data_IF_910432504513
#
_entry.id   IF_910432504513
#
_cell.length_a   1.000
_cell.length_b   1.000
_cell.length_c   1.000
_cell.angle_alpha   90.00
_cell.angle_beta   90.00
_cell.angle_gamma   90.00
#
_symmetry.space_group_name_H-M   'P 1'
#
loop_
_entity.id
_entity.type
_entity.pdbx_description
1 polymer ?
#
# COMPACT_ATOMS: atom_id res chain seq x y z
N UNK A 1 -21.13 3.94 20.15
CA UNK A 1 -22.34 3.35 21.39
C UNK A 1 -22.41 3.40 22.72
N UNK A 2 -22.87 3.81 23.13
CA UNK A 2 -22.94 3.92 24.55
C UNK A 2 -23.24 2.31 25.49
N UNK A 3 -24.14 1.60 25.11
CA UNK A 3 -23.99 0.87 24.92
C UNK A 3 -23.02 -0.71 25.21
N UNK A 4 -21.95 -0.12 24.48
CA UNK A 4 -20.53 -1.25 24.70
C UNK A 4 -19.73 -0.91 26.06
N UNK A 5 -19.80 0.14 26.14
CA UNK A 5 -19.00 0.91 27.52
C UNK A 5 -20.06 0.11 28.80
N UNK A 6 -21.40 0.57 28.62
CA UNK A 6 -22.07 -0.30 29.35
C UNK A 6 -21.89 -1.87 29.93
N UNK A 7 -21.77 -2.93 28.67
CA UNK A 7 -21.24 -4.27 28.66
C UNK A 7 -19.98 -4.27 29.64
N UNK A 8 -19.12 -3.61 29.06
CA UNK A 8 -17.81 -3.64 29.37
C UNK A 8 -17.78 -3.76 30.89
N UNK A 9 -18.44 -2.10 30.96
CA UNK A 9 -18.23 -1.83 32.85
C UNK A 9 -19.27 -2.81 34.03
N UNK A 10 -20.09 -3.67 33.19
CA UNK A 10 -20.99 -4.70 33.66
C UNK A 10 -20.19 -6.06 33.82
N UNK A 11 -19.09 -6.12 33.02
CA UNK A 11 -18.02 -7.11 32.72
C UNK A 11 -16.55 -7.17 33.90
N UNK A 12 -16.73 -5.72 34.57
CA UNK A 12 -15.13 -5.61 35.58
C UNK A 12 -16.06 -5.45 36.83
N UNK A 13 -17.52 -5.59 37.17
CA UNK A 13 -18.41 -5.60 38.62
C UNK A 13 -17.91 -6.97 39.08
N UNK A 14 -17.66 -8.09 38.71
CA UNK A 14 -17.72 -9.67 39.50
C UNK A 14 -16.41 -9.33 40.11
N UNK A 15 -15.18 -8.43 39.21
CA UNK A 15 -13.58 -8.28 39.65
C UNK A 15 -13.50 -7.41 40.58
N UNK A 16 -14.98 -6.96 41.53
CA UNK A 16 -14.47 -6.15 42.76
C UNK A 16 -15.37 -6.35 43.98
N UNK A 17 -16.29 -6.84 43.83
CA UNK A 17 -17.61 -8.04 44.58
C UNK A 17 -17.21 -9.05 44.91
N UNK A 18 -15.96 -9.92 44.53
CA UNK A 18 -15.89 -11.09 44.68
C UNK A 18 -14.56 -11.54 45.24
N UNK A 19 -14.31 -12.03 46.06
CA UNK A 19 -12.88 -13.46 45.98
C UNK A 19 -12.54 -13.32 44.78
N UNK A 20 -11.77 -13.47 44.19
CA UNK A 20 -11.34 -13.49 42.07
C UNK A 20 -10.64 -15.24 42.52
N UNK A 21 -11.80 -15.85 42.16
CA UNK A 21 -11.98 -17.49 41.34
C UNK A 21 -11.32 -17.65 40.13
N UNK A 22 -10.72 -18.48 39.97
CA UNK A 22 -10.56 -18.65 38.40
C UNK A 22 -11.30 -18.93 37.53
N UNK A 23 -12.25 -19.46 38.12
CA UNK A 23 -13.41 -20.05 36.47
C UNK A 23 -14.33 -18.75 36.39
N UNK A 24 -13.74 -17.58 37.31
CA UNK A 24 -14.88 -16.85 37.20
C UNK A 24 -13.78 -15.42 35.44
N UNK A 25 -12.64 -15.59 36.07
CA UNK A 25 -11.97 -14.84 35.24
C UNK A 25 -11.44 -15.32 34.14
N UNK A 26 -11.90 -16.81 33.44
CA UNK A 26 -11.68 -17.01 32.46
C UNK A 26 -13.47 -17.45 31.61
N UNK A 27 -14.28 -17.15 32.62
CA UNK A 27 -15.70 -16.58 32.56
C UNK A 27 -15.63 -14.93 31.75
N UNK A 28 -15.03 -14.26 32.60
CA UNK A 28 -15.08 -12.71 31.81
C UNK A 28 -14.01 -12.47 30.50
N UNK A 29 -13.15 -13.01 30.73
CA UNK A 29 -11.90 -13.80 29.13
C UNK A 29 -12.75 -14.16 28.01
N UNK A 30 -13.69 -14.69 28.37
CA UNK A 30 -14.46 -15.79 27.33
C UNK A 30 -15.64 -14.76 26.88
N UNK A 31 -16.32 -14.34 28.03
CA UNK A 31 -17.48 -12.49 27.86
C UNK A 31 -16.85 -12.14 26.63
N UNK A 32 -15.68 -11.38 27.37
CA UNK A 32 -14.90 -10.42 26.25
C UNK A 32 -14.71 -10.74 25.36
N UNK A 33 -14.26 -11.82 24.77
CA UNK A 33 -13.88 -12.51 23.57
C UNK A 33 -14.74 -12.82 22.49
N UNK A 34 -16.09 -13.00 23.65
CA UNK A 34 -17.51 -13.08 22.30
C UNK A 34 -18.11 -11.88 22.13
N UNK A 35 -18.07 -10.81 23.08
CA UNK A 35 -18.49 -9.64 22.89
C UNK A 35 -17.59 -8.36 22.31
N UNK A 36 -16.29 -8.90 21.84
CA UNK A 36 -15.58 -8.10 20.49
C UNK A 36 -15.92 -9.34 19.31
N UNK A 37 -15.74 -10.11 19.44
CA UNK A 37 -16.28 -11.23 17.86
C UNK A 37 -18.00 -10.89 17.42
N UNK A 38 -18.74 -10.81 18.53
CA UNK A 38 -20.49 -10.31 18.20
C UNK A 38 -20.19 -8.51 17.56
N UNK A 39 -19.41 -7.83 17.91
CA UNK A 39 -19.49 -6.06 17.65
C UNK A 39 -18.43 -5.72 16.97
N UNK A 40 -17.51 -6.57 16.68
CA UNK A 40 -16.30 -5.97 15.70
C UNK A 40 -16.45 -6.06 14.46
N UNK A 41 -15.76 -5.32 13.75
CA UNK A 41 -15.11 -4.58 12.29
C UNK A 41 -15.58 -6.18 11.58
N UNK A 42 -15.75 -6.06 10.53
CA UNK A 42 -16.18 -7.11 9.65
C UNK A 42 -14.97 -7.59 9.08
N UNK A 43 -14.01 -8.46 9.14
CA UNK A 43 -13.32 -8.29 8.00
C UNK A 43 -11.58 -9.23 9.34
N UNK A 44 -10.48 -8.98 8.52
CA UNK A 44 -9.29 -9.59 9.15
C UNK A 44 -8.89 -8.96 10.03
N UNK A 45 -9.45 -7.79 10.58
CA UNK A 45 -9.73 -6.77 11.96
C UNK A 45 -10.15 -7.98 13.06
N UNK A 46 -11.34 -8.14 12.78
CA UNK A 46 -11.92 -9.26 13.28
C UNK A 46 -11.40 -10.46 14.01
N UNK A 47 -11.02 -11.22 12.69
CA UNK A 47 -10.21 -12.49 13.07
C UNK A 47 -9.02 -12.79 14.00
N UNK A 48 -8.03 -11.22 13.58
CA UNK A 48 -7.03 -11.11 14.81
C UNK A 48 -7.81 -10.74 16.58
N UNK A 49 -8.89 -10.29 16.62
CA UNK A 49 -9.20 -9.94 17.58
C UNK A 49 -9.86 -11.39 18.50
N UNK A 50 -10.80 -12.17 17.54
CA UNK A 50 -10.98 -13.20 18.06
C UNK A 50 -9.65 -14.47 18.38
N UNK A 51 -8.67 -14.62 17.10
CA UNK A 51 -7.32 -14.88 17.76
C UNK A 51 -7.07 -14.52 18.69
N UNK A 52 -6.63 -12.82 18.81
CA UNK A 52 -6.15 -12.94 20.30
C UNK A 52 -6.49 -13.17 21.70
N UNK A 53 -7.96 -13.01 21.36
CA UNK A 53 -8.77 -13.32 22.40
C UNK A 53 -8.52 -15.23 22.96
N UNK A 54 -8.80 -15.81 21.75
CA UNK A 54 -8.74 -17.24 22.09
C UNK A 54 -7.21 -17.43 22.80
N UNK A 55 -6.30 -17.11 22.24
CA UNK A 55 -4.86 -17.33 22.49
C UNK A 55 -4.49 -16.44 24.00
N UNK A 56 -5.27 -15.49 24.24
CA UNK A 56 -5.34 -15.01 25.56
C UNK A 56 -6.27 -15.98 27.01
N UNK A 57 -7.36 -16.53 26.29
CA UNK A 57 -7.56 -17.38 26.89
C UNK A 57 -7.65 -18.66 27.47
N UNK A 58 -6.52 -19.17 26.49
CA UNK A 58 -6.00 -20.36 25.94
C UNK A 58 -4.56 -19.94 27.24
N UNK A 59 -3.74 -19.24 27.19
CA UNK A 59 -2.56 -18.37 28.17
C UNK A 59 -3.42 -18.68 29.72
N UNK A 60 -4.61 -17.78 30.33
CA UNK A 60 -5.48 -17.70 31.24
C UNK A 60 -5.63 -19.41 31.60
N UNK A 61 -6.16 -19.86 30.94
CA UNK A 61 -6.67 -21.64 31.18
C UNK A 61 -5.24 -22.12 31.81
N UNK A 62 -3.95 -22.13 30.71
CA UNK A 62 -2.95 -23.14 30.72
C UNK A 62 -2.33 -22.04 32.42
N UNK A 63 -2.13 -20.90 32.70
CA UNK A 63 -1.42 -20.50 33.58
C UNK A 63 -2.59 -21.09 34.79
N UNK A 64 -3.77 -21.70 34.62
CA UNK A 64 -5.03 -22.27 35.59
C UNK A 64 -4.71 -22.85 35.70
N UNK A 65 -3.93 -24.21 35.30
CA UNK A 65 -3.71 -25.28 35.67
C UNK A 65 -2.42 -25.47 35.80
N UNK A 66 -1.40 -24.45 35.61
CA UNK A 66 0.00 -24.59 36.41
C UNK A 66 -0.20 -24.33 37.20
N UNK A 67 -0.88 -23.17 38.44
CA UNK A 67 -1.53 -22.88 39.60
C UNK A 67 -2.19 -23.99 40.64
N UNK A 68 -2.97 -24.50 40.28
CA UNK A 68 -3.43 -25.58 40.37
C UNK A 68 -2.22 -27.06 40.27
N UNK A 69 -1.31 -27.09 39.47
CA UNK A 69 -0.08 -28.13 39.68
C UNK A 69 0.89 -27.82 40.31
N UNK A 70 0.89 -26.56 40.89
CA UNK A 70 1.99 -26.23 41.62
C UNK A 70 1.93 -26.62 43.05
N UNK A 71 0.09 -26.46 43.26
CA UNK A 71 -0.13 -27.48 44.28
C UNK A 71 0.14 -28.60 44.73
N UNK A 72 -0.03 -29.59 44.03
CA UNK A 72 0.64 -30.78 43.74
C UNK A 72 2.14 -31.18 43.51
N UNK A 73 2.86 -30.20 42.91
CA UNK A 73 4.28 -29.97 43.40
C UNK A 73 5.11 -29.70 44.25
N UNK A 74 4.42 -29.16 45.22
CA UNK A 74 4.13 -28.64 46.41
C UNK A 74 6.02 -29.60 47.47
N UNK A 75 5.38 -31.05 46.68
CA UNK A 75 6.47 -32.07 47.33
C UNK A 75 7.54 -32.99 46.06
N UNK A 76 7.49 -31.75 44.91
CA UNK A 76 8.82 -32.02 44.02
C UNK A 76 10.10 -31.64 44.58
N UNK A 77 10.99 -32.10 44.20
CA UNK A 77 12.56 -31.91 44.15
C UNK A 77 12.37 -30.48 43.69
N UNK A 78 13.26 -29.36 43.80
CA UNK A 78 13.05 -28.45 43.53
C UNK A 78 14.18 -27.87 42.21
N UNK A 79 14.92 -28.88 41.77
CA UNK A 79 15.78 -28.66 39.88
C UNK A 79 14.94 -29.20 39.27
N UNK A 80 13.66 -30.54 39.58
CA UNK A 80 12.80 -30.74 38.84
C UNK A 80 11.58 -29.41 38.18
N UNK A 81 10.87 -28.27 39.65
CA UNK A 81 10.46 -27.69 39.32
C UNK A 81 11.31 -26.36 38.53
N UNK A 82 12.53 -26.22 38.62
CA UNK A 82 13.00 -25.16 37.71
C UNK A 82 13.49 -25.48 36.44
N UNK A 83 13.42 -26.56 36.39
CA UNK A 83 13.68 -27.72 34.82
C UNK A 83 12.35 -27.20 34.10
N UNK A 84 11.40 -27.53 34.62
CA UNK A 84 9.91 -27.70 34.31
C UNK A 84 9.44 -26.17 33.61
N UNK A 85 10.38 -25.19 34.93
CA UNK A 85 9.45 -23.74 34.10
C UNK A 85 10.68 -23.51 33.49
N UNK A 86 11.63 -23.43 33.09
CA UNK A 86 13.05 -23.61 32.27
C UNK A 86 12.01 -23.85 30.78
N UNK A 87 11.75 -25.05 30.53
CA UNK A 87 11.18 -25.80 29.37
C UNK A 87 10.10 -24.34 29.05
N UNK A 88 8.99 -24.52 29.73
CA UNK A 88 7.98 -23.73 29.68
C UNK A 88 8.00 -22.46 29.12
N UNK A 89 8.90 -21.92 29.74
CA UNK A 89 9.68 -20.49 29.27
C UNK A 89 10.14 -20.42 27.84
N UNK A 90 11.20 -21.19 27.50
CA UNK A 90 11.40 -21.47 26.44
C UNK A 90 10.12 -21.93 25.24
N UNK A 91 9.36 -22.65 25.47
CA UNK A 91 8.03 -22.54 24.49
C UNK A 91 7.44 -21.43 24.29
N UNK A 92 7.31 -20.48 25.10
CA UNK A 92 6.77 -19.27 25.13
C UNK A 92 7.61 -18.40 23.85
N UNK A 93 9.20 -18.74 24.14
CA UNK A 93 10.44 -17.82 23.41
C UNK A 93 9.91 -18.24 21.81
N UNK A 94 9.98 -19.78 21.44
CA UNK A 94 9.45 -20.34 20.31
C UNK A 94 8.54 -19.69 19.70
N UNK A 95 7.24 -19.92 20.52
CA UNK A 95 6.19 -19.06 19.58
C UNK A 95 6.22 -17.38 19.61
N UNK A 96 6.89 -17.04 20.42
CA UNK A 96 7.15 -15.21 20.32
C UNK A 96 8.02 -14.88 18.94
N UNK A 97 8.85 -16.22 18.49
CA UNK A 97 9.50 -15.92 17.46
C UNK A 97 8.95 -16.52 16.39
N UNK A 98 7.72 -17.00 15.88
CA UNK A 98 6.68 -17.51 15.04
C UNK A 98 6.48 -16.56 14.27
N UNK A 99 6.15 -14.97 14.63
CA UNK A 99 5.77 -14.43 13.89
C UNK A 99 7.06 -13.81 13.13
N UNK A 100 7.86 -14.00 13.33
CA UNK A 100 9.24 -13.73 12.44
C UNK A 100 9.80 -14.85 11.28
N UNK A 101 8.95 -15.57 11.35
CA UNK A 101 9.05 -16.90 10.35
C UNK A 101 7.97 -17.21 9.79
N UNK A 102 6.58 -16.35 10.22
CA UNK A 102 5.43 -16.48 9.37
C UNK A 102 5.75 -14.86 8.79
N UNK A 103 6.15 -15.20 7.09
CA UNK A 103 5.99 -14.44 5.75
C UNK A 103 4.45 -14.28 5.39
N UNK A 104 3.56 -13.46 6.07
CA UNK A 104 2.22 -13.10 5.93
C UNK A 104 2.67 -12.34 4.30
N UNK A 105 2.29 -13.80 3.47
CA UNK A 105 2.15 -13.36 1.75
C UNK A 105 1.13 -12.18 1.56
N UNK A 106 1.52 -11.30 1.96
CA UNK A 106 0.75 -10.13 1.52
C UNK A 106 1.02 -9.75 0.22
N UNK A 107 0.02 -10.16 -0.94
CA UNK A 107 0.28 -9.83 -2.14
C UNK A 107 0.58 -8.59 -2.86
N UNK A 108 1.90 -8.16 -2.84
CA UNK A 108 2.57 -6.78 -2.55
C UNK A 108 1.68 -6.10 -3.59
N UNK A 109 1.08 -6.41 -4.58
CA UNK A 109 0.07 -5.26 -5.59
C UNK A 109 -0.78 -5.04 -4.57
N UNK A 110 -1.75 -5.64 -3.55
CA UNK A 110 -2.44 -5.09 -2.86
C UNK A 110 -2.33 -4.45 -1.53
N UNK A 111 -1.20 -4.44 -1.23
CA UNK A 111 -0.25 -3.47 -0.86
C UNK A 111 0.32 -2.33 -1.32
N UNK A 112 0.70 -2.17 -2.05
CA UNK A 112 1.00 -0.85 -3.11
C UNK A 112 -0.68 -0.36 -3.55
N UNK A 113 -1.89 -1.06 -4.03
CA UNK A 113 -2.66 -0.45 -4.15
C UNK A 113 -3.83 0.39 -2.70
N UNK A 114 -3.37 0.14 -1.61
CA UNK A 114 -4.03 0.43 -0.57
C UNK A 114 -2.63 1.59 -0.17
N UNK A 115 -1.81 1.82 -0.80
CA UNK A 115 -0.76 2.96 -0.52
C UNK A 115 -0.96 4.44 -1.41
N UNK A 116 -2.12 3.93 -2.57
CA UNK A 116 -2.23 4.95 -3.38
C UNK A 116 -3.26 6.21 -2.85
N UNK A 117 -3.23 7.49 -2.80
CA UNK A 117 -3.90 8.52 -2.55
C UNK A 117 -5.46 8.45 -3.38
N UNK A 118 -6.11 8.94 -2.00
CA UNK A 118 -6.96 8.90 -2.51
C UNK A 118 -7.79 9.54 -3.97
N UNK A 119 -7.03 11.20 -3.92
CA UNK A 119 -6.88 11.86 -4.87
C UNK A 119 -6.80 11.80 -6.34
N UNK A 120 -6.32 10.60 -6.49
CA UNK A 120 -5.80 10.61 -8.26
C UNK A 120 -6.95 10.76 -8.79
N UNK A 121 -6.60 11.18 -10.25
CA UNK A 121 -7.33 11.34 -11.34
C UNK A 121 -8.23 10.06 -11.59
N UNK A 122 -9.61 10.13 -11.89
CA UNK A 122 -10.12 8.67 -12.02
C UNK A 122 -9.68 8.17 -13.72
N UNK A 123 -8.83 8.57 -14.75
CA UNK A 123 -8.55 8.12 -15.54
C UNK A 123 -7.19 7.16 -15.34
N UNK A 124 -6.42 7.87 -14.58
CA UNK A 124 -5.01 7.05 -13.76
C UNK A 124 -5.67 5.49 -12.88
N UNK A 125 -6.36 6.00 -11.98
CA UNK A 125 -6.91 5.34 -11.62
C UNK A 125 -7.85 4.11 -11.90
N UNK A 126 -8.42 4.04 -13.27
CA UNK A 126 -9.04 3.32 -13.85
C UNK A 126 -8.00 2.36 -14.68
N UNK A 127 -6.30 3.01 -14.94
CA UNK A 127 -5.75 2.30 -15.47
C UNK A 127 -5.03 1.44 -14.20
N UNK A 128 -5.02 1.70 -13.00
CA UNK A 128 -4.20 1.21 -11.93
C UNK A 128 -5.41 0.02 -11.84
N UNK A 129 -6.87 0.14 -11.17
CA UNK A 129 -8.02 -0.49 -11.32
C UNK A 129 -7.91 -2.09 -12.14
N UNK A 130 -7.17 -1.25 -14.11
CA UNK A 130 -7.54 -2.56 -15.17
C UNK A 130 -6.04 -3.32 -14.69
N UNK A 131 -5.12 -2.86 -14.36
CA UNK A 131 -4.04 -3.74 -14.08
C UNK A 131 -3.68 -4.43 -13.02
N UNK A 132 -4.52 -3.94 -12.15
CA UNK A 132 -4.89 -4.85 -10.57
C UNK A 132 -5.23 -6.35 -11.18
N UNK A 133 -6.65 -5.84 -12.02
CA UNK A 133 -7.41 -6.72 -12.33
C UNK A 133 -6.92 -8.18 -13.48
N UNK A 134 -5.58 -7.61 -14.43
CA UNK A 134 -4.60 -8.05 -14.88
C UNK A 134 -3.68 -9.07 -14.12
N UNK A 135 -3.22 -8.25 -12.91
CA UNK A 135 -2.57 -9.48 -11.90
C UNK A 135 -3.39 -10.41 -11.41
N UNK A 136 -4.77 -9.86 -10.63
CA UNK A 136 -5.91 -10.97 -10.36
C UNK A 136 -6.00 -12.29 -11.57
N UNK A 137 -6.13 -12.08 -12.70
CA UNK A 137 -6.21 -13.27 -13.54
C UNK A 137 -5.38 -13.71 -13.97
N UNK A 138 -4.07 -13.03 -13.64
CA UNK A 138 -2.84 -14.32 -14.41
C UNK A 138 -1.84 -14.72 -12.95
N UNK A 139 -2.37 -14.20 -12.12
CA UNK A 139 -1.82 -14.98 -10.02
C UNK A 139 -2.23 -16.33 -10.36
N UNK A 140 -3.82 -16.07 -10.63
CA UNK A 140 -4.46 -17.61 -10.50
C UNK A 140 -4.01 -18.65 -11.55
N UNK A 141 -3.91 -18.53 -12.56
CA UNK A 141 -3.83 -19.01 -13.89
C UNK A 141 -2.24 -19.39 -13.96
N UNK A 142 -0.86 -19.03 -13.88
CA UNK A 142 0.06 -18.81 -14.26
C UNK A 142 0.92 -19.85 -12.93
N UNK A 143 1.93 -20.98 -12.69
CA UNK A 143 2.35 -21.68 -11.40
C UNK A 143 3.62 -20.26 -10.69
N UNK A 144 3.54 -20.62 -9.85
CA UNK A 144 4.81 -20.13 -9.08
C UNK A 144 6.00 -19.88 -9.68
N UNK A 145 6.47 -20.81 -10.25
CA UNK A 145 7.66 -20.61 -11.32
C UNK A 145 7.89 -20.06 -12.06
N UNK A 146 6.46 -19.49 -13.22
CA UNK A 146 6.94 -18.63 -13.81
C UNK A 146 7.43 -17.76 -14.21
N UNK A 147 8.58 -17.46 -14.93
CA UNK A 147 9.20 -15.81 -14.97
C UNK A 147 8.00 -14.91 -15.57
N UNK A 148 7.21 -15.67 -16.52
CA UNK A 148 5.96 -14.39 -16.46
C UNK A 148 4.85 -14.18 -15.69
N UNK A 149 4.89 -14.62 -14.76
CA UNK A 149 4.48 -14.16 -13.14
C UNK A 149 4.79 -13.20 -12.77
N UNK A 150 6.51 -13.34 -12.41
CA UNK A 150 6.71 -12.45 -11.55
C UNK A 150 7.17 -11.01 -12.74
N UNK A 151 7.13 -10.94 -14.62
CA UNK A 151 7.28 -9.66 -14.87
C UNK A 151 5.66 -9.20 -14.62
N UNK A 152 4.86 -10.04 -14.92
CA UNK A 152 3.37 -9.01 -14.48
C UNK A 152 3.01 -8.54 -13.47
N UNK A 153 3.65 -9.41 -12.04
CA UNK A 153 3.71 -8.23 -10.99
C UNK A 153 4.13 -6.74 -10.77
N UNK A 154 5.73 -6.95 -11.60
CA UNK A 154 6.79 -6.24 -11.11
C UNK A 154 6.16 -4.99 -12.52
N UNK A 155 5.62 -5.48 -13.53
CA UNK A 155 4.81 -4.40 -14.34
C UNK A 155 3.82 -3.71 -13.52
N UNK A 156 3.03 -4.24 -13.44
CA UNK A 156 1.92 -4.01 -12.10
C UNK A 156 2.18 -2.82 -10.82
N UNK A 157 3.20 -3.53 -10.04
CA UNK A 157 3.74 -2.69 -9.13
C UNK A 157 4.53 -1.46 -9.54
N UNK A 158 5.12 -1.30 -10.40
CA UNK A 158 5.72 -0.33 -11.05
C UNK A 158 4.47 0.64 -11.93
N UNK A 159 3.48 0.18 -12.69
CA UNK A 159 2.50 0.85 -12.77
C UNK A 159 1.44 1.98 -11.60
N UNK A 160 1.66 1.48 -10.55
CA UNK A 160 1.03 1.63 -9.79
C UNK A 160 1.57 2.86 -8.78
N UNK A 161 3.32 2.67 -8.55
CA UNK A 161 4.24 3.33 -8.14
C UNK A 161 4.15 4.69 -9.27
N UNK A 162 4.12 4.27 -10.39
CA UNK A 162 3.97 5.84 -10.72
C UNK A 162 3.02 6.51 -11.02
N UNK A 163 1.80 5.82 -10.68
CA UNK A 163 0.84 6.71 -10.78
C UNK A 163 0.56 6.97 -8.84
N UNK A 164 0.91 6.46 -7.98
CA UNK A 164 1.32 6.99 -6.77
C UNK A 164 2.50 8.40 -6.84
N UNK A 165 3.25 8.44 -7.85
CA UNK A 165 4.17 9.48 -8.09
C UNK A 165 3.86 10.70 -8.43
N UNK A 166 2.98 10.26 -9.86
CA UNK A 166 2.08 11.34 -10.62
C UNK A 166 0.76 12.49 -10.14
N UNK A 167 0.43 11.62 -8.73
CA UNK A 167 -0.70 12.28 -7.88
C UNK A 167 0.10 13.30 -7.10
N UNK A 168 1.81 13.18 -6.69
CA UNK A 168 2.42 14.15 -5.93
C UNK A 168 2.73 14.89 -6.33
N UNK A 169 3.09 15.71 -7.88
CA UNK A 169 2.92 16.36 -9.17
C UNK A 169 1.56 17.32 -9.29
N UNK A 170 1.43 17.89 -8.06
CA UNK A 170 0.41 19.07 -8.22
C UNK A 170 0.41 20.41 -8.62
N UNK A 171 0.37 21.09 -9.64
CA UNK A 171 0.67 22.04 -9.90
C UNK A 171 -0.21 23.07 -8.98
N UNK A 172 0.69 23.37 -7.73
CA UNK A 172 0.87 24.40 -6.46
C UNK A 172 0.51 26.07 -7.25
N UNK A 173 0.07 26.67 -6.80
CA UNK A 173 0.16 27.94 -7.08
C UNK A 173 -1.25 29.03 -7.74
N UNK A 174 -1.02 30.09 -8.36
CA UNK A 174 -1.70 30.80 -9.29
C UNK A 174 -2.17 29.97 -10.65
N UNK A 175 -3.41 30.38 -10.89
CA UNK A 175 -3.99 29.53 -12.26
C UNK A 175 -3.12 30.51 -13.80
N UNK A 176 -3.34 29.58 -14.56
CA UNK A 176 -2.83 29.91 -15.97
C UNK A 176 -3.91 31.35 -16.42
N UNK A 177 -5.20 31.40 -15.79
CA UNK A 177 -5.83 32.73 -15.80
C UNK A 177 -5.40 33.60 -15.11
N UNK A 178 -5.40 33.47 -13.96
CA UNK A 178 -4.81 34.50 -13.26
C UNK A 178 -3.31 35.01 -13.46
N UNK A 179 -2.45 33.75 -14.78
CA UNK A 179 -1.30 34.74 -14.79
C UNK A 179 -1.27 34.99 -16.26
N UNK A 180 -2.10 35.00 -17.04
CA UNK A 180 -2.49 35.88 -17.87
C UNK A 180 -3.36 37.17 -17.51
N UNK A 181 -4.51 37.14 -16.88
CA UNK A 181 -5.20 38.67 -16.08
C UNK A 181 -3.64 39.36 -15.91
N UNK A 182 -2.69 38.67 -15.47
CA UNK A 182 -1.83 39.38 -14.35
C UNK A 182 -0.92 39.62 -15.37
N UNK A 183 -0.33 39.17 -17.02
CA UNK A 183 0.28 39.71 -18.21
C UNK A 183 -0.46 40.84 -18.76
N UNK A 184 -1.57 41.06 -18.76
CA UNK A 184 -2.56 42.19 -19.13
C UNK A 184 -2.67 43.28 -18.30
N UNK A 185 -2.60 43.09 -16.95
CA UNK A 185 -2.08 43.80 -16.31
C UNK A 185 -1.35 44.72 -16.11
N UNK A 186 -0.08 43.86 -16.34
CA UNK A 186 1.52 44.56 -16.26
C UNK A 186 1.50 45.34 -17.76
N UNK A 187 0.75 45.02 -18.95
CA UNK A 187 0.72 45.60 -19.90
C UNK A 187 0.36 46.91 -20.00
N UNK A 188 -0.83 47.01 -19.36
CA UNK A 188 -1.36 48.22 -19.15
C UNK A 188 -0.46 49.23 -18.41
N UNK A 189 -0.11 48.29 -17.03
CA UNK A 189 0.89 49.26 -16.49
C UNK A 189 2.43 50.51 -16.78
N UNK A 190 2.41 48.91 -18.05
CA UNK A 190 3.47 49.33 -19.14
C UNK A 190 3.51 50.58 -19.81
N UNK A 191 2.15 50.41 -20.71
CA UNK A 191 1.94 51.65 -21.56
C UNK A 191 1.56 53.29 -20.70
N UNK A 192 0.96 52.61 -19.69
CA UNK A 192 0.72 54.01 -18.56
C UNK A 192 1.57 54.42 -17.57
N UNK A 193 2.95 53.92 -17.88
CA UNK A 193 3.96 54.52 -17.30
C UNK A 193 4.89 55.78 -18.02
N UNK A 194 5.28 56.24 -17.28
CA UNK A 194 6.14 57.67 -18.32
C UNK A 194 7.46 57.30 -17.96
N UNK A 195 8.05 56.42 -16.87
CA UNK A 195 9.22 56.40 -16.27
C UNK A 195 9.92 55.28 -16.81
N UNK A 196 10.90 55.52 -17.57
CA UNK A 196 11.96 54.00 -18.09
C UNK A 196 12.34 53.52 -17.39
N UNK A 197 12.85 53.47 -16.23
CA UNK A 197 12.89 52.87 -15.56
C UNK A 197 11.71 51.52 -14.71
N UNK A 198 10.52 52.42 -14.41
CA UNK A 198 9.78 51.50 -13.81
C UNK A 198 9.19 50.58 -14.96
N UNK A 199 9.08 51.43 -16.36
CA UNK A 199 9.23 50.71 -17.70
C UNK A 199 9.69 49.25 -17.75
N UNK A 200 11.34 49.53 -17.55
CA UNK A 200 12.11 48.41 -17.76
C UNK A 200 11.58 47.44 -16.56
N UNK A 201 11.08 47.69 -15.01
CA UNK A 201 11.00 46.59 -13.87
C UNK A 201 9.49 45.73 -14.61
N UNK A 202 8.95 46.81 -15.05
CA UNK A 202 7.44 45.99 -15.18
C UNK A 202 7.31 44.94 -16.73
N UNK A 203 8.41 45.57 -17.26
CA UNK A 203 8.87 44.40 -18.68
C UNK A 203 9.27 43.21 -18.59
N UNK A 204 10.32 43.17 -16.72
CA UNK A 204 10.95 42.09 -16.28
C UNK A 204 10.07 41.29 -15.72
N UNK A 205 9.21 41.68 -14.74
CA UNK A 205 8.12 41.50 -13.88
C UNK A 205 7.37 40.66 -15.02
N UNK A 206 7.16 41.19 -16.65
CA UNK A 206 6.08 40.44 -17.29
C UNK A 206 6.66 39.44 -17.78
N UNK A 207 8.32 39.03 -17.98
CA UNK A 207 8.79 38.44 -18.71
C UNK A 207 8.82 36.86 -17.40
N UNK A 208 9.05 37.17 -16.61
CA UNK A 208 9.00 36.41 -15.12
C UNK A 208 7.57 35.90 -15.35
N UNK A 209 6.74 35.98 -15.52
CA UNK A 209 5.17 35.99 -15.30
C UNK A 209 5.43 34.44 -16.94
N UNK A 210 5.59 35.05 -18.15
CA UNK A 210 5.55 34.25 -18.98
C UNK A 210 6.34 33.01 -18.92
N UNK A 211 7.25 33.25 -18.56
CA UNK A 211 8.67 31.66 -18.22
C UNK A 211 7.43 30.76 -17.28
N UNK A 212 7.23 31.55 -16.28
CA UNK A 212 5.68 30.70 -15.24
C UNK A 212 4.45 30.02 -16.18
N UNK A 213 4.14 30.64 -17.19
CA UNK A 213 3.47 30.21 -18.21
C UNK A 213 3.88 28.73 -18.99
N UNK A 214 5.33 29.06 -19.36
CA UNK A 214 6.12 28.17 -20.18
C UNK A 214 6.42 27.33 -19.64
N UNK A 215 6.65 27.45 -17.95
CA UNK A 215 6.54 26.11 -17.18
C UNK A 215 5.62 25.01 -16.84
N UNK A 216 4.85 25.80 -16.39
CA UNK A 216 3.18 25.34 -16.47
C UNK A 216 2.84 24.44 -17.60
N UNK A 217 3.16 25.06 -18.78
CA UNK A 217 2.63 24.41 -19.74
C UNK A 217 3.50 23.00 -20.42
N UNK A 218 5.18 23.12 -19.53
CA UNK A 218 5.83 21.99 -19.63
C UNK A 218 5.13 21.01 -19.00
N UNK A 219 4.85 21.14 -17.44
CA UNK A 219 4.86 19.88 -16.74
C UNK A 219 3.33 19.50 -17.43
N UNK A 220 2.23 19.87 -17.99
CA UNK A 220 0.90 19.47 -18.11
C UNK A 220 1.14 18.74 -19.73
N UNK A 221 2.68 19.21 -20.66
CA UNK A 221 2.95 18.56 -21.67
C UNK A 221 3.50 17.08 -20.77
N UNK A 222 4.13 17.05 -20.05
CA UNK A 222 4.95 16.20 -19.18
C UNK A 222 3.93 15.27 -18.85
N UNK A 223 2.86 15.74 -17.87
CA UNK A 223 1.68 14.56 -17.36
C UNK A 223 1.23 13.92 -19.05
N UNK A 224 0.63 14.72 -20.28
CA UNK A 224 0.19 13.87 -21.35
C UNK A 224 1.17 12.88 -21.49
N UNK A 225 2.64 12.97 -21.72
CA UNK A 225 2.90 12.17 -22.16
C UNK A 225 3.26 10.87 -21.22
N UNK A 226 3.12 10.84 -19.59
CA UNK A 226 3.41 10.38 -18.75
C UNK A 226 1.95 9.37 -19.16
N UNK A 227 0.57 9.74 -19.05
CA UNK A 227 -0.35 9.08 -19.05
C UNK A 227 -0.49 8.27 -20.53
N UNK A 228 -0.09 8.47 -21.38
CA UNK A 228 0.07 8.05 -22.99
C UNK A 228 0.88 6.60 -22.69
N UNK A 229 2.19 6.62 -21.71
CA UNK A 229 2.80 5.74 -21.85
C UNK A 229 2.47 4.64 -20.65
N UNK A 230 1.63 5.37 -19.60
CA UNK A 230 0.81 4.48 -19.14
C UNK A 230 -0.44 3.18 -19.81
N UNK A 231 -1.11 4.30 -20.12
CA UNK A 231 -1.66 3.38 -21.33
C UNK A 231 -0.93 2.50 -22.17
N UNK A 232 -0.13 2.83 -22.42
CA UNK A 232 0.81 1.89 -23.34
C UNK A 232 1.21 0.63 -22.81
N UNK A 233 1.74 0.76 -21.73
CA UNK A 233 2.10 -0.30 -20.35
C UNK A 233 1.01 -1.02 -20.11
N UNK A 234 -0.13 -0.77 -19.89
CA UNK A 234 -1.23 -1.93 -19.64
C UNK A 234 -1.32 -2.27 -20.68
N UNK A 235 -1.70 -1.81 -21.69
CA UNK A 235 -2.21 -2.45 -23.34
C UNK A 235 -1.07 -3.31 -23.38
N UNK A 236 0.09 -3.33 -22.94
CA UNK A 236 1.68 -4.32 -23.32
C UNK A 236 1.10 -5.83 -22.24
N UNK A 237 0.68 -5.26 -20.90
CA UNK A 237 0.42 -6.06 -19.90
C UNK A 237 -0.56 -6.87 -20.23
N UNK A 238 -2.08 -6.57 -21.10
CA UNK A 238 -3.37 -7.00 -21.44
C UNK A 238 -2.66 -8.50 -22.77
N UNK A 239 -2.03 -7.42 -23.47
CA UNK A 239 -1.71 -8.55 -24.71
C UNK A 239 -1.12 -9.81 -24.00
N UNK A 240 0.08 -9.62 -23.16
CA UNK A 240 1.17 -10.43 -22.51
C UNK A 240 -0.19 -11.37 -21.85
N UNK A 241 -0.89 -10.95 -20.89
CA UNK A 241 -2.05 -11.96 -20.48
C UNK A 241 -2.52 -12.72 -21.30
N UNK A 242 -2.77 -12.19 -22.19
CA UNK A 242 -4.06 -12.99 -23.47
C UNK A 242 -2.86 -13.81 -24.11
N UNK A 243 -1.70 -13.47 -24.58
CA UNK A 243 -0.78 -14.43 -24.57
C UNK A 243 -0.78 -15.70 -23.85
N UNK A 244 -0.13 -15.44 -22.30
CA UNK A 244 -0.12 -16.25 -21.94
C UNK A 244 -1.37 -16.92 -21.58
N UNK A 245 -2.26 -16.98 -21.40
CA UNK A 245 -3.86 -17.43 -21.48
C UNK A 245 -3.79 -18.22 -23.08
N UNK A 246 -3.59 -17.78 -24.05
CA UNK A 246 -3.46 -18.65 -25.08
C UNK A 246 -2.28 -19.70 -25.65
N UNK A 247 -1.29 -19.53 -24.74
CA UNK A 247 -0.27 -20.04 -24.44
C UNK A 247 -0.74 -21.72 -23.83
N UNK A 248 -0.89 -21.43 -22.17
CA UNK A 248 -2.02 -21.95 -21.67
C UNK A 248 -3.00 -23.45 -22.35
N UNK A 249 -3.68 -22.54 -23.68
CA UNK A 249 -4.78 -23.58 -24.00
C UNK A 249 -3.79 -24.18 -25.10
N UNK A 250 -2.95 -23.73 -26.02
CA UNK A 250 -2.26 -24.13 -27.22
C UNK A 250 -0.97 -24.78 -26.30
N UNK A 251 -0.34 -25.23 -25.07
CA UNK A 251 0.60 -25.85 -24.60
C UNK A 251 0.06 -27.13 -24.62
N UNK A 252 -0.91 -27.37 -25.33
CA UNK A 252 -2.08 -28.66 -25.01
C UNK A 252 -1.43 -29.45 -27.09
N UNK A 253 -0.87 -28.46 -27.73
CA UNK A 253 -1.03 -28.67 -29.50
C UNK A 253 0.22 -28.21 -30.17
N UNK A 254 1.25 -27.25 -29.59
CA UNK A 254 1.65 -26.36 -30.26
C UNK A 254 3.59 -25.99 -30.03
N UNK A 255 4.85 -26.45 -30.71
CA UNK A 255 5.73 -25.98 -30.13
C UNK A 255 6.51 -24.69 -30.39
N UNK A 256 6.22 -23.86 -30.86
CA UNK A 256 6.68 -22.30 -31.30
C UNK A 256 5.86 -21.27 -30.16
N UNK A 257 4.57 -21.62 -28.85
CA UNK A 257 4.41 -20.28 -28.56
C UNK A 257 5.21 -19.73 -27.48
N UNK A 258 6.15 -20.27 -26.97
CA UNK A 258 7.38 -19.71 -25.83
C UNK A 258 8.24 -18.67 -26.67
N UNK A 259 8.68 -18.56 -27.79
CA UNK A 259 8.89 -17.51 -28.38
C UNK A 259 8.31 -16.25 -28.42
N UNK A 260 7.02 -16.75 -29.00
CA UNK A 260 6.21 -15.18 -28.74
C UNK A 260 5.69 -14.72 -27.46
N UNK A 261 6.06 -15.22 -26.01
CA UNK A 261 6.58 -14.87 -24.80
C UNK A 261 7.29 -14.56 -24.36
N UNK A 262 8.60 -14.70 -25.01
CA UNK A 262 9.58 -14.22 -24.67
C UNK A 262 9.64 -12.83 -25.13
N UNK A 263 9.62 -12.57 -26.81
CA UNK A 263 8.95 -10.97 -27.19
C UNK A 263 8.50 -10.35 -26.58
N UNK A 264 7.20 -10.66 -26.14
CA UNK A 264 6.17 -10.17 -25.07
C UNK A 264 6.88 -9.38 -23.58
N UNK A 265 7.58 -10.47 -23.42
CA UNK A 265 8.52 -10.38 -21.84
C UNK A 265 9.14 -9.03 -21.80
N UNK A 266 10.11 -9.00 -23.27
CA UNK A 266 10.98 -8.05 -23.32
C UNK A 266 10.27 -6.82 -23.71
N UNK A 267 8.76 -6.70 -24.19
CA UNK A 267 8.49 -5.50 -24.20
C UNK A 267 7.68 -5.01 -23.48
N UNK A 268 6.81 -5.88 -22.64
CA UNK A 268 6.75 -5.46 -21.08
C UNK A 268 7.58 -4.80 -20.39
N UNK A 269 9.10 -5.12 -20.39
CA UNK A 269 10.05 -4.80 -19.77
C UNK A 269 10.79 -3.67 -20.05
N UNK A 270 11.19 -3.78 -21.57
CA UNK A 270 11.22 -2.28 -22.14
C UNK A 270 10.17 -1.14 -21.82
N UNK A 271 8.96 -1.59 -22.01
CA UNK A 271 7.50 -0.36 -21.66
C UNK A 271 7.60 0.22 -20.12
N UNK A 272 8.42 -0.87 -19.46
CA UNK A 272 8.27 -0.74 -17.76
C UNK A 272 9.61 0.40 -17.44
N UNK A 273 10.67 -0.06 -18.30
CA UNK A 273 12.28 0.88 -18.18
C UNK A 273 11.51 2.28 -18.54
N UNK A 274 10.90 2.51 -19.81
CA UNK A 274 10.62 3.63 -20.78
C UNK A 274 9.33 4.36 -19.57
N UNK A 275 8.62 4.17 -18.85
CA UNK A 275 8.37 3.99 -17.73
C UNK A 275 8.77 4.58 -16.83
N UNK A 276 9.78 4.61 -16.27
CA UNK A 276 11.12 4.64 -15.49
C UNK A 276 11.49 5.76 -15.70
N UNK A 277 11.98 6.00 -16.80
CA UNK A 277 12.99 6.86 -17.37
C UNK A 277 12.50 8.30 -17.46
N UNK A 278 11.35 8.28 -17.24
CA UNK A 278 10.41 9.81 -17.52
C UNK A 278 10.58 9.89 -15.41
N UNK A 279 10.20 9.26 -14.73
CA UNK A 279 10.51 9.67 -13.25
C UNK A 279 12.03 10.43 -13.06
N UNK A 280 12.74 9.57 -14.01
CA UNK A 280 14.03 10.55 -14.10
C UNK A 280 14.17 11.91 -14.06
N UNK A 281 13.39 11.86 -15.84
CA UNK A 281 13.84 13.02 -16.48
C UNK A 281 12.77 14.39 -16.29
N UNK A 282 12.02 13.95 -14.98
CA UNK A 282 11.40 15.50 -14.89
C UNK A 282 11.59 15.63 -13.21
N UNK A 283 13.35 15.61 -12.83
CA UNK A 283 14.01 16.53 -12.37
C UNK A 283 14.43 17.67 -13.52
N UNK A 284 13.66 18.77 -13.12
CA UNK A 284 14.40 20.25 -13.95
C UNK A 284 15.82 19.84 -13.64
N UNK A 285 16.66 19.46 -14.90
CA UNK A 285 18.27 19.66 -14.84
C UNK A 285 18.26 21.37 -14.73
N UNK A 286 18.51 22.03 -13.48
CA UNK A 286 18.92 23.18 -13.00
C UNK A 286 20.31 23.36 -13.83
N UNK A 287 20.06 23.86 -14.87
CA UNK A 287 20.55 24.50 -16.12
C UNK A 287 20.28 26.38 -15.44
N UNK A 288 20.64 26.24 -14.25
CA UNK A 288 20.58 28.27 -13.84
C UNK A 288 22.66 28.06 -13.92
N UNK A 289 23.27 27.75 -14.83
CA UNK A 289 24.55 28.49 -14.78
C UNK A 289 24.43 29.18 -15.50
N UNK A 290 24.63 30.94 -15.04
CA UNK A 290 25.55 32.14 -15.13
C UNK A 290 25.25 32.26 -16.77
N UNK A 291 24.78 33.51 -16.99
CA UNK A 291 25.62 34.32 -17.97
C UNK A 291 24.89 36.01 -17.45
#
# INVERSE_FOLDING_TARGET
>A
APWRMLAAGAALVPLFVMTPSWPMLAGVGGLLALGLAIGGPRGIRGALSVALGTVTALIAMWCAMRITGAQQTMSWPQWITTGAAAAAMGMVGVLAMIPRHLTVALDPVQAALRKLPTTLDAEVKNLCDRSVAIWNTTKDKLADSDAGKGLVRDGVLKTLEVAAKSAEVKLSGTTESELVARMENFDKRIEAATDTEVKTQYQAARGALADQLRYRSHIRQGQERLLARMHNHVTTLEKFQLAATGLEAARVTATGANQQLDELSQSVAASGEALAEIELGVTPTADHATA
#
